data_IF_225969805600
#
_entry.id   IF_225969805600
#
_cell.length_a   1.000
_cell.length_b   1.000
_cell.length_c   1.000
_cell.angle_alpha   90.00
_cell.angle_beta   90.00
_cell.angle_gamma   90.00
#
_symmetry.space_group_name_H-M   'P 1'
#
loop_
_entity.id
_entity.type
_entity.pdbx_description
1 polymer ?
#
# COMPACT_ATOMS: atom_id res chain seq x y z
N UNK A 1 -7.24 -13.56 26.87
CA UNK A 1 -6.58 -12.64 25.79
C UNK A 1 -5.46 -11.90 27.21
N UNK A 2 -3.96 -12.41 26.72
CA UNK A 2 -3.07 -11.61 27.67
C UNK A 2 -2.84 -10.32 27.02
N UNK A 3 -2.88 -9.30 28.34
CA UNK A 3 -2.71 -8.02 27.55
C UNK A 3 -1.56 -7.64 27.12
N UNK A 4 -1.37 -7.31 25.87
CA UNK A 4 0.37 -7.02 25.39
C UNK A 4 0.40 -5.45 26.28
N UNK A 5 2.00 -5.79 26.55
CA UNK A 5 2.11 -4.49 27.53
C UNK A 5 3.05 -3.14 26.49
N UNK A 6 3.46 -3.67 25.15
CA UNK A 6 4.21 -2.77 24.64
C UNK A 6 3.67 -2.33 23.55
N UNK A 7 3.32 -1.29 23.07
CA UNK A 7 2.48 -0.65 21.51
C UNK A 7 3.23 0.41 20.94
N UNK A 8 3.13 0.67 19.91
CA UNK A 8 3.88 1.47 18.74
C UNK A 8 2.66 2.09 17.59
N UNK A 9 2.56 3.06 17.84
CA UNK A 9 1.38 3.79 16.80
C UNK A 9 2.10 4.86 16.37
N UNK A 10 1.58 4.79 14.60
CA UNK A 10 1.86 6.06 13.86
C UNK A 10 1.17 7.04 14.23
N UNK A 11 1.74 8.34 14.95
CA UNK A 11 1.21 9.48 15.31
C UNK A 11 -0.04 9.94 14.26
N UNK A 12 0.33 9.79 13.30
CA UNK A 12 -0.38 10.42 11.41
C UNK A 12 -0.50 9.11 10.44
N UNK A 13 -2.19 8.16 11.87
CA UNK A 13 -2.10 6.65 10.90
C UNK A 13 -2.99 6.91 9.66
N UNK A 14 -2.83 7.75 8.67
CA UNK A 14 -3.01 7.72 6.94
C UNK A 14 -2.31 8.32 5.94
N UNK A 15 -0.47 7.82 6.17
CA UNK A 15 0.22 8.72 5.55
C UNK A 15 0.23 7.65 4.15
N UNK A 16 -0.19 9.02 3.03
CA UNK A 16 0.26 8.72 1.69
C UNK A 16 1.88 9.40 1.40
N UNK A 17 2.66 8.38 0.53
CA UNK A 17 3.85 8.84 -0.11
C UNK A 17 4.10 8.24 -1.55
N UNK A 18 4.47 9.72 -2.37
CA UNK A 18 4.18 8.95 -3.74
C UNK A 18 5.16 8.30 -3.40
N UNK A 19 5.61 7.54 -5.32
CA UNK A 19 7.06 6.51 -5.43
C UNK A 19 8.44 8.17 -5.24
N UNK A 20 9.31 7.80 -4.89
CA UNK A 20 10.33 8.82 -4.73
C UNK A 20 10.19 10.27 -3.44
N UNK A 21 9.68 10.14 -3.02
CA UNK A 21 9.48 10.98 -1.98
C UNK A 21 9.59 10.36 -0.51
N UNK A 22 10.56 11.06 0.03
CA UNK A 22 10.93 10.55 1.57
C UNK A 22 10.06 11.20 2.63
N UNK A 23 9.81 10.72 3.50
CA UNK A 23 8.97 11.03 4.97
C UNK A 23 9.66 10.23 6.47
N UNK A 24 9.40 11.74 7.38
CA UNK A 24 9.48 10.67 8.70
C UNK A 24 8.23 10.79 9.35
N UNK A 25 8.32 9.57 10.18
CA UNK A 25 6.89 9.04 10.88
C UNK A 25 7.34 9.18 12.29
N UNK A 26 6.23 9.80 12.91
CA UNK A 26 6.09 9.59 14.18
C UNK A 26 5.53 8.66 14.97
N UNK A 27 6.30 7.65 15.43
CA UNK A 27 5.61 6.35 16.12
C UNK A 27 5.64 6.69 17.68
N UNK A 28 4.42 6.77 18.18
CA UNK A 28 4.44 6.60 19.35
C UNK A 28 4.68 5.17 20.40
N UNK A 29 5.57 5.08 20.95
CA UNK A 29 5.62 4.20 21.95
C UNK A 29 5.69 3.75 23.72
N UNK A 30 4.59 3.00 23.53
CA UNK A 30 3.71 2.88 25.02
C UNK A 30 4.36 1.73 25.66
N UNK A 31 4.86 2.10 26.90
CA UNK A 31 4.66 0.39 28.24
C UNK A 31 3.49 0.52 29.04
N UNK A 32 2.50 -0.27 29.00
CA UNK A 32 1.53 -0.14 29.67
C UNK A 32 0.78 1.30 29.92
N UNK A 33 0.68 1.33 28.51
CA UNK A 33 -0.49 2.41 28.27
C UNK A 33 0.74 3.84 28.83
N UNK A 34 1.77 3.86 28.91
CA UNK A 34 2.77 4.95 29.36
C UNK A 34 3.57 5.36 28.59
N UNK A 35 4.14 6.60 27.93
CA UNK A 35 5.22 6.60 27.53
C UNK A 35 6.50 6.03 27.33
N UNK A 36 7.04 4.75 26.33
CA UNK A 36 8.11 4.08 26.56
C UNK A 36 9.26 4.94 27.63
N UNK A 37 9.98 4.24 27.93
CA UNK A 37 11.62 5.07 28.41
C UNK A 37 12.50 5.27 27.28
N UNK A 38 12.84 6.74 27.49
CA UNK A 38 13.94 7.29 26.42
C UNK A 38 14.83 5.99 25.82
N UNK A 39 15.53 6.15 25.01
CA UNK A 39 16.11 5.02 24.45
C UNK A 39 15.50 3.35 24.33
N UNK A 40 14.43 3.03 24.14
CA UNK A 40 13.38 1.94 23.90
C UNK A 40 14.00 1.68 22.29
N UNK A 41 14.86 1.12 21.92
CA UNK A 41 14.80 0.00 21.17
C UNK A 41 14.03 -0.48 20.43
N UNK A 42 13.44 0.11 18.67
CA UNK A 42 12.60 -0.72 18.24
C UNK A 42 12.60 -1.19 16.64
N UNK A 43 13.31 -2.98 16.08
CA UNK A 43 13.47 -3.11 15.25
C UNK A 43 12.15 -2.93 14.15
N UNK A 44 12.58 -2.20 13.17
CA UNK A 44 11.42 -1.76 12.03
C UNK A 44 11.31 -2.76 10.64
N UNK A 45 10.26 -3.85 10.34
CA UNK A 45 10.10 -4.22 8.98
C UNK A 45 9.58 -4.15 8.46
N UNK A 46 9.24 -4.23 6.90
CA UNK A 46 7.89 -4.26 5.75
C UNK A 46 7.60 -5.48 5.83
N UNK A 47 6.73 -5.52 6.55
CA UNK A 47 5.35 -6.36 5.49
C UNK A 47 4.50 -6.11 4.39
N UNK A 48 3.91 -7.49 3.50
CA UNK A 48 3.04 -6.99 2.32
C UNK A 48 2.48 -8.22 2.52
N UNK A 49 1.36 -8.60 1.98
CA UNK A 49 0.13 -9.51 1.63
C UNK A 49 0.52 -9.67 0.19
N UNK A 50 0.47 -11.11 0.20
CA UNK A 50 1.14 -11.70 -1.27
C UNK A 50 -0.39 -11.83 -2.23
N UNK A 51 -1.65 -11.11 -1.91
CA UNK A 51 -2.71 -11.34 -2.79
C UNK A 51 -3.78 -10.13 -2.46
N UNK A 52 -4.50 -9.74 -3.98
CA UNK A 52 -4.94 -8.87 -4.25
C UNK A 52 -6.78 -8.78 -2.85
N UNK A 53 -7.26 -9.95 -2.91
CA UNK A 53 -8.54 -10.76 -2.54
C UNK A 53 -8.47 -11.31 -1.46
N UNK A 54 -9.11 -10.40 -0.13
CA UNK A 54 -9.28 -10.77 0.47
C UNK A 54 -8.13 -10.71 1.79
N UNK A 55 -8.24 -10.31 3.38
CA UNK A 55 -7.73 -9.90 4.34
C UNK A 55 -6.99 -11.53 4.66
N UNK A 56 -5.48 -11.57 4.16
CA UNK A 56 -4.84 -12.43 4.53
C UNK A 56 -3.43 -12.87 5.29
N UNK A 57 -2.31 -13.35 5.38
CA UNK A 57 -1.39 -13.72 6.19
C UNK A 57 -0.47 -12.05 5.55
N UNK A 58 0.44 -11.99 6.85
CA UNK A 58 1.55 -11.00 6.31
C UNK A 58 2.86 -12.02 5.78
N UNK A 59 3.79 -11.81 4.82
CA UNK A 59 5.12 -12.10 4.42
C UNK A 59 5.75 -10.97 4.22
N UNK A 60 7.09 -10.72 4.83
CA UNK A 60 8.23 -10.02 4.80
C UNK A 60 8.84 -9.51 3.85
N UNK A 61 8.50 -8.12 3.46
CA UNK A 61 9.30 -7.85 2.46
C UNK A 61 10.88 -8.20 1.86
N UNK A 62 11.14 -8.84 0.60
CA UNK A 62 12.42 -8.96 0.27
C UNK A 62 12.98 -8.87 -1.42
N UNK A 63 14.03 -8.36 -1.21
CA UNK A 63 14.90 -7.72 -2.68
C UNK A 63 15.43 -8.48 -3.71
N UNK A 64 15.54 -10.22 -3.47
CA UNK A 64 16.01 -11.08 -4.23
C UNK A 64 14.68 -12.15 -4.84
N UNK A 65 15.10 -12.89 -5.82
CA UNK A 65 13.90 -13.47 -6.34
C UNK A 65 13.43 -14.64 -5.35
N UNK A 66 12.93 -14.77 -4.66
CA UNK A 66 13.34 -16.13 -3.66
C UNK A 66 12.19 -16.67 -3.79
N UNK A 67 11.65 -17.84 -3.81
CA UNK A 67 10.74 -18.60 -4.04
C UNK A 67 10.26 -19.55 -2.66
N UNK A 68 8.84 -19.56 -2.61
CA UNK A 68 8.34 -20.72 -1.39
C UNK A 68 7.41 -21.09 -1.64
N UNK A 69 6.51 -22.48 -0.90
CA UNK A 69 5.45 -22.51 -1.20
C UNK A 69 4.40 -21.50 -0.14
N UNK A 70 3.50 -20.79 -1.39
CA UNK A 70 2.78 -19.81 -0.70
C UNK A 70 1.32 -20.20 0.12
N UNK A 71 0.52 -21.19 -0.90
CA UNK A 71 -0.23 -21.79 -0.16
C UNK A 71 -0.49 -23.33 -0.74
N UNK A 72 -1.16 -24.00 -0.35
CA UNK A 72 -1.76 -25.62 -0.57
C UNK A 72 -2.65 -25.55 -1.16
N UNK A 73 -3.26 -25.53 -2.76
CA UNK A 73 -4.22 -25.91 -3.53
C UNK A 73 -4.84 -27.21 -3.35
N UNK A 74 -6.26 -27.29 -2.80
CA UNK A 74 -7.06 -28.21 -3.06
C UNK A 74 -8.01 -28.02 -4.41
N UNK A 75 -7.59 -28.48 -5.51
CA UNK A 75 -8.34 -28.73 -6.48
C UNK A 75 -9.54 -29.38 -6.77
N UNK A 76 -10.25 -30.11 -5.77
CA UNK A 76 -12.02 -30.54 -6.20
C UNK A 76 -12.31 -29.53 -5.01
N UNK A 77 -12.09 -29.13 -3.97
CA UNK A 77 -12.63 -27.87 -3.22
C UNK A 77 -11.68 -26.89 -3.23
N UNK A 78 -11.70 -25.53 -3.88
CA UNK A 78 -11.11 -24.21 -3.33
C UNK A 78 -11.07 -23.46 -1.55
N UNK A 79 -12.31 -24.28 -1.44
CA UNK A 79 -12.13 -23.59 0.36
C UNK A 79 -11.58 -24.60 0.84
N UNK A 80 -10.98 -25.22 0.69
CA UNK A 80 -9.94 -25.70 1.06
C UNK A 80 -8.87 -25.94 1.23
N UNK A 81 -8.11 -24.44 0.27
CA UNK A 81 -6.90 -24.36 0.35
C UNK A 81 -6.38 -23.95 1.39
N UNK A 82 -5.07 -23.83 2.20
CA UNK A 82 -5.14 -23.51 3.24
C UNK A 82 -3.35 -22.83 2.72
N UNK A 83 -3.62 -21.20 3.90
CA UNK A 83 -1.89 -20.63 3.59
C UNK A 83 -0.80 -21.52 3.81
N UNK A 84 0.51 -21.40 3.22
CA UNK A 84 1.90 -21.78 3.87
C UNK A 84 2.04 -20.38 4.64
N UNK A 85 2.53 -21.15 5.87
CA UNK A 85 3.41 -19.81 6.41
C UNK A 85 4.40 -20.13 7.02
N UNK A 86 5.57 -20.19 5.88
CA UNK A 86 6.88 -20.25 6.54
C UNK A 86 7.91 -19.16 6.97
N UNK A 87 9.07 -19.74 7.68
CA UNK A 87 9.73 -19.15 8.83
C UNK A 87 10.79 -19.64 8.08
N UNK A 88 11.91 -18.86 9.31
CA UNK A 88 13.06 -18.62 9.00
C UNK A 88 13.61 -20.01 9.61
N UNK A 89 15.20 -20.55 9.29
CA UNK A 89 15.78 -21.78 10.13
C UNK A 89 16.06 -21.17 11.09
N UNK A 90 15.34 -21.88 12.29
CA UNK A 90 15.80 -22.01 14.24
C UNK A 90 14.51 -20.68 14.49
N UNK A 91 13.44 -20.46 13.73
CA UNK A 91 12.47 -20.15 14.05
C UNK A 91 10.98 -20.70 14.60
N UNK A 92 10.51 -21.10 15.11
CA UNK A 92 9.39 -21.65 15.70
C UNK A 92 8.17 -21.63 14.68
N UNK A 93 7.67 -22.77 13.86
CA UNK A 93 7.32 -23.21 12.70
C UNK A 93 5.63 -22.39 13.16
N UNK A 94 4.62 -21.44 12.60
CA UNK A 94 3.17 -21.07 12.90
C UNK A 94 2.73 -22.29 12.19
N UNK A 95 1.73 -22.31 12.60
CA UNK A 95 0.76 -23.24 12.41
C UNK A 95 -0.20 -22.69 11.42
N UNK A 96 -0.75 -23.32 10.23
CA UNK A 96 -1.74 -22.82 9.60
C UNK A 96 -3.08 -22.74 9.73
N UNK A 97 -3.58 -21.95 9.29
CA UNK A 97 -5.10 -22.12 9.63
C UNK A 97 -6.24 -21.44 8.83
N UNK A 98 -7.30 -21.89 8.53
CA UNK A 98 -8.07 -21.77 8.08
C UNK A 98 -9.54 -21.19 7.98
N UNK A 99 -9.61 -19.95 7.55
CA UNK A 99 -10.58 -19.11 7.98
C UNK A 99 -11.83 -19.51 7.34
N UNK A 100 -13.00 -19.30 7.93
CA UNK A 100 -14.79 -19.67 7.54
C UNK A 100 -14.65 -18.16 7.35
N UNK A 101 -15.44 -17.99 6.41
CA UNK A 101 -15.79 -16.53 5.72
C UNK A 101 -14.50 -15.41 5.85
N UNK A 102 -14.63 -14.59 5.26
CA UNK A 102 -13.98 -13.40 5.30
C UNK A 102 -14.36 -11.67 5.68
N UNK A 103 -13.65 -10.72 6.18
CA UNK A 103 -14.24 -9.38 6.78
C UNK A 103 -15.18 -9.40 7.98
N UNK A 104 -16.03 -8.59 7.39
CA UNK A 104 -17.32 -8.64 8.47
C UNK A 104 -17.78 -9.78 8.59
N UNK A 105 -18.22 -11.21 7.83
CA UNK A 105 -18.34 -12.48 7.82
C UNK A 105 -17.45 -13.12 8.66
N UNK A 106 -16.48 -13.29 9.24
CA UNK A 106 -15.19 -13.91 9.43
C UNK A 106 -16.12 -14.52 10.65
N UNK A 107 -16.37 -16.34 10.84
CA UNK A 107 -17.35 -16.91 11.46
C UNK A 107 -16.23 -17.78 12.74
N UNK A 108 -14.88 -18.52 11.90
CA UNK A 108 -14.71 -19.58 12.97
C UNK A 108 -13.01 -19.15 12.03
N UNK A 109 -11.76 -20.25 12.91
CA UNK A 109 -10.68 -20.05 12.51
C UNK A 109 -10.51 -21.06 12.76
N UNK A 110 -9.84 -22.09 12.07
CA UNK A 110 -9.25 -23.43 12.62
C UNK A 110 -8.03 -24.04 12.16
N UNK A 111 -7.49 -25.07 12.92
CA UNK A 111 -6.23 -25.02 12.56
C UNK A 111 -6.52 -26.30 11.35
N UNK A 112 -5.56 -26.01 10.33
CA UNK A 112 -5.49 -27.03 9.02
C UNK A 112 -5.21 -28.38 9.69
N UNK A 113 -5.89 -29.28 9.28
CA UNK A 113 -5.64 -31.04 8.88
C UNK A 113 -5.11 -31.10 7.77
N UNK A 114 -3.77 -32.08 7.69
CA UNK A 114 -2.78 -31.93 6.55
C UNK A 114 -3.74 -33.02 5.75
N UNK A 115 -4.42 -32.98 4.73
CA UNK A 115 -5.02 -33.35 3.90
C UNK A 115 -3.69 -33.97 2.21
N UNK A 116 -3.94 -35.12 2.02
CA UNK A 116 -2.45 -35.54 1.24
C UNK A 116 -2.96 -35.32 -0.01
N UNK A 117 -4.22 -34.43 -0.64
CA UNK A 117 -4.91 -34.31 -2.04
C UNK A 117 -4.45 -32.75 -2.27
N UNK A 118 -3.87 -32.15 -1.23
CA UNK A 118 -3.46 -30.82 -1.75
C UNK A 118 -2.09 -30.37 -2.67
N UNK A 119 -1.89 -29.44 -3.36
CA UNK A 119 -0.71 -29.49 -4.25
C UNK A 119 -0.17 -28.09 -4.07
N UNK A 120 0.85 -27.72 -3.76
CA UNK A 120 1.78 -26.23 -3.48
C UNK A 120 2.08 -25.63 -4.52
N UNK A 121 1.54 -24.58 -4.16
CA UNK A 121 1.47 -23.64 -5.22
C UNK A 121 2.36 -22.54 -4.94
N UNK A 122 3.78 -22.20 -5.57
CA UNK A 122 4.70 -21.23 -4.98
C UNK A 122 4.48 -20.15 -5.16
N UNK A 123 5.04 -18.71 -4.68
CA UNK A 123 4.88 -17.60 -4.67
C UNK A 123 5.61 -17.07 -6.14
N UNK A 124 6.79 -17.78 -6.72
CA UNK A 124 6.69 -17.42 -8.01
C UNK A 124 5.85 -17.75 -9.07
N UNK A 125 5.30 -19.50 -8.92
CA UNK A 125 4.15 -19.60 -9.48
C UNK A 125 2.76 -18.55 -9.24
N UNK A 126 2.83 -18.02 -8.23
CA UNK A 126 1.44 -17.36 -7.66
C UNK A 126 1.66 -15.57 -9.00
N UNK A 127 2.78 -15.24 -8.68
CA UNK A 127 3.55 -13.81 -8.93
C UNK A 127 2.57 -12.91 -9.97
N UNK A 128 2.48 -14.05 -11.47
CA UNK A 128 1.94 -13.66 -12.75
C UNK A 128 0.53 -13.37 -12.20
N UNK A 129 -0.43 -14.01 -11.47
CA UNK A 129 -1.77 -13.89 -11.51
C UNK A 129 -1.78 -12.22 -11.10
N UNK A 130 -3.16 -11.97 -11.97
CA UNK A 130 -3.84 -10.95 -11.94
C UNK A 130 -4.27 -10.80 -10.31
N UNK A 131 -4.37 -11.85 -9.48
CA UNK A 131 -4.72 -11.99 -8.10
C UNK A 131 -3.48 -11.59 -7.27
N UNK A 132 -2.25 -11.98 -7.37
CA UNK A 132 -1.20 -11.38 -7.03
C UNK A 132 -0.66 -10.17 -6.80
N UNK A 133 -0.01 -9.73 -5.96
CA UNK A 133 0.79 -8.84 -5.11
C UNK A 133 2.11 -9.18 -4.89
N UNK A 134 3.23 -8.37 -5.60
CA UNK A 134 4.51 -8.51 -5.36
C UNK A 134 4.79 -7.98 -3.86
N UNK A 135 5.50 -8.46 -3.12
CA UNK A 135 6.20 -9.05 -2.15
C UNK A 135 7.99 -8.49 -1.84
N UNK A 136 7.80 -7.51 -3.14
CA UNK A 136 8.96 -6.37 -3.62
C UNK A 136 8.91 -5.14 -2.41
N UNK A 137 9.98 -4.65 -1.84
CA UNK A 137 9.73 -3.71 -0.99
C UNK A 137 8.90 -2.47 -1.65
N UNK A 138 7.87 -1.76 -1.05
CA UNK A 138 7.72 -0.19 -1.63
C UNK A 138 8.59 0.55 -0.41
N UNK A 139 9.54 0.33 0.36
CA UNK A 139 10.04 1.46 1.11
C UNK A 139 11.59 0.97 0.94
N UNK A 140 12.27 1.86 1.09
CA UNK A 140 13.59 2.23 1.72
C UNK A 140 13.74 2.88 3.06
N UNK A 141 13.84 2.17 3.94
CA UNK A 141 14.69 2.72 5.81
C UNK A 141 16.24 3.54 5.24
N UNK A 142 15.59 4.80 6.45
CA UNK A 142 17.27 5.16 6.77
C UNK A 142 17.47 4.37 7.66
N UNK A 143 19.03 4.33 6.89
CA UNK A 143 20.48 3.22 7.64
C UNK A 143 19.72 1.73 7.74
N UNK A 144 19.69 1.35 6.62
CA UNK A 144 19.35 0.26 6.51
C UNK A 144 20.26 -1.16 7.00
N UNK A 145 19.41 -2.05 8.19
CA UNK A 145 20.65 -3.37 8.03
C UNK A 145 19.94 -4.25 7.32
N UNK A 146 20.83 -4.85 6.22
CA UNK A 146 20.54 -5.79 4.93
C UNK A 146 20.99 -7.56 6.18
N UNK A 147 20.00 -7.85 5.93
CA UNK A 147 20.04 -9.00 6.44
C UNK A 147 19.30 -10.79 5.53
N UNK A 148 20.02 -11.59 5.56
CA UNK A 148 19.49 -12.52 4.56
C UNK A 148 18.59 -14.03 5.78
N UNK A 149 17.93 -14.65 5.61
CA UNK A 149 17.67 -15.69 5.92
C UNK A 149 16.92 -17.10 5.33
N UNK A 150 17.43 -18.45 5.74
CA UNK A 150 17.12 -19.55 4.45
C UNK A 150 16.09 -19.76 5.10
N UNK A 151 14.69 -20.31 4.50
CA UNK A 151 13.17 -21.09 4.31
C UNK A 151 12.93 -22.54 5.32
N UNK A 152 12.52 -22.43 6.60
CA UNK A 152 12.11 -24.20 6.71
C UNK A 152 10.87 -24.23 5.42
N UNK A 153 11.56 -24.70 4.40
CA UNK A 153 10.51 -24.95 3.50
C UNK A 153 11.45 -26.02 2.48
N UNK A 154 10.57 -27.25 1.94
CA UNK A 154 11.09 -27.84 0.72
C UNK A 154 11.87 -27.11 -0.20
N UNK A 155 11.71 -26.02 -0.56
CA UNK A 155 12.69 -25.29 -1.44
C UNK A 155 14.33 -24.65 -0.86
N UNK A 156 14.05 -24.36 0.59
CA UNK A 156 14.87 -24.31 1.37
C UNK A 156 15.50 -22.77 0.87
N UNK A 157 14.96 -21.88 0.46
CA UNK A 157 15.26 -20.57 -0.17
C UNK A 157 15.65 -20.02 0.42
N UNK A 158 16.37 -18.55 0.02
CA UNK A 158 17.86 -17.43 0.91
C UNK A 158 16.31 -16.26 0.57
N UNK A 159 15.81 -15.74 1.11
CA UNK A 159 15.61 -14.45 1.26
C UNK A 159 16.27 -13.38 1.86
N UNK A 160 16.64 -12.40 1.42
CA UNK A 160 17.08 -10.95 1.28
C UNK A 160 16.05 -9.88 1.67
N UNK A 161 16.39 -9.45 2.90
CA UNK A 161 15.64 -8.26 3.19
C UNK A 161 16.38 -7.23 4.32
N UNK A 162 15.69 -6.22 4.68
CA UNK A 162 16.14 -5.28 5.05
C UNK A 162 14.98 -4.74 5.91
N UNK A 163 16.07 -4.51 7.29
CA UNK A 163 15.41 -3.64 8.83
C UNK A 163 15.55 -2.04 8.74
N UNK A 164 15.71 -1.80 10.04
CA UNK A 164 15.99 -0.22 10.42
C UNK A 164 15.70 -0.77 11.98
N UNK A 165 16.70 0.03 12.81
CA UNK A 165 16.26 0.55 14.20
C UNK A 165 16.25 1.96 14.26
N UNK A 166 14.80 2.25 15.01
CA UNK A 166 14.86 3.12 15.73
C UNK A 166 14.88 3.78 17.20
N UNK A 167 14.98 4.75 18.59
CA UNK A 167 14.69 4.72 19.24
C UNK A 167 13.74 5.40 19.71
N UNK A 168 13.09 5.54 20.94
CA UNK A 168 12.16 6.48 21.59
C UNK A 168 13.03 7.61 22.20
N UNK A 169 12.29 8.88 22.22
CA UNK A 169 13.13 10.34 23.12
C UNK A 169 12.43 10.06 24.09
N UNK A 170 12.29 11.02 24.80
CA UNK A 170 11.87 11.19 26.72
C UNK A 170 10.45 11.13 26.43
N UNK A 171 10.02 11.13 25.36
CA UNK A 171 8.01 11.41 25.51
C UNK A 171 7.84 9.79 24.52
N UNK A 172 8.65 8.92 24.62
CA UNK A 172 8.25 7.80 24.15
C UNK A 172 8.22 8.20 22.27
N UNK A 173 8.57 8.95 21.72
CA UNK A 173 8.24 9.47 20.50
C UNK A 173 9.54 8.98 19.39
N UNK A 174 9.50 7.80 18.84
CA UNK A 174 10.44 7.36 17.52
C UNK A 174 10.16 7.89 16.69
N UNK A 175 11.19 8.41 15.49
CA UNK A 175 11.42 8.72 14.21
C UNK A 175 11.77 7.90 13.24
N UNK A 176 11.46 7.45 12.09
CA UNK A 176 11.37 6.65 11.14
C UNK A 176 11.48 7.30 9.94
N UNK A 177 12.47 7.36 9.35
CA UNK A 177 12.29 7.74 8.15
C UNK A 177 12.41 6.75 6.80
N UNK A 178 11.83 6.80 5.61
CA UNK A 178 11.71 5.93 5.06
C UNK A 178 11.32 7.04 3.65
N UNK A 179 11.77 5.96 2.68
CA UNK A 179 11.70 6.61 1.11
C UNK A 179 10.89 5.55 0.04
N UNK A 180 10.03 5.97 -0.65
CA UNK A 180 9.31 4.96 -1.08
C UNK A 180 9.83 4.44 -2.50
N UNK A 181 9.75 3.45 -2.78
CA UNK A 181 10.19 3.00 -4.19
C UNK A 181 9.65 2.20 -4.96
N UNK A 182 8.59 2.04 -4.47
CA UNK A 182 7.86 0.83 -5.69
C UNK A 182 5.95 1.60 -4.87
N UNK A 183 5.55 1.51 -5.92
CA UNK A 183 4.10 1.13 -5.47
C UNK A 183 3.17 0.28 -4.98
N UNK A 184 2.72 0.21 -3.92
CA UNK A 184 1.99 -0.70 -2.97
C UNK A 184 1.32 -0.85 -1.75
N UNK A 185 0.66 -1.27 -0.46
CA UNK A 185 0.38 -0.91 0.61
C UNK A 185 1.11 -1.78 1.60
N UNK A 186 2.50 -1.22 2.13
CA UNK A 186 3.40 -1.70 2.55
C UNK A 186 2.92 -1.26 4.34
N UNK A 187 2.99 -2.75 5.00
CA UNK A 187 2.89 -2.77 6.36
C UNK A 187 4.42 -2.65 6.97
N UNK A 188 4.33 -1.53 8.11
CA UNK A 188 5.47 -1.56 9.21
C UNK A 188 4.90 -2.19 10.19
N UNK A 189 5.89 -3.07 10.80
CA UNK A 189 6.13 -3.84 12.14
C UNK A 189 6.97 -2.99 13.09
N UNK A 190 6.71 -3.46 14.14
CA UNK A 190 7.90 -2.91 14.99
C UNK A 190 8.26 -3.97 16.32
N UNK A 191 9.40 -4.60 16.20
CA UNK A 191 9.90 -5.62 17.48
C UNK A 191 10.61 -4.65 18.34
N UNK A 192 10.35 -4.93 19.63
CA UNK A 192 10.97 -3.91 20.74
C UNK A 192 11.87 -4.79 20.68
N UNK A 193 13.31 -4.41 20.99
CA UNK A 193 14.40 -5.37 21.69
C UNK A 193 14.52 -5.18 23.10
N UNK A 194 13.74 -6.26 23.73
CA UNK A 194 14.07 -6.48 25.59
C UNK A 194 15.63 -6.96 26.03
N UNK A 195 16.24 -6.28 26.72
CA UNK A 195 17.79 -6.31 26.95
C UNK A 195 18.89 -6.28 25.82
N UNK A 196 19.59 -7.15 25.66
CA UNK A 196 20.51 -6.83 24.73
C UNK A 196 20.86 -8.44 23.23
N UNK A 197 19.82 -8.54 23.52
CA UNK A 197 19.41 -9.53 22.54
C UNK A 197 18.15 -8.92 21.29
N UNK A 198 18.44 -8.64 19.67
CA UNK A 198 17.72 -8.73 19.06
C UNK A 198 16.52 -9.21 18.73
N UNK A 199 15.00 -8.79 18.53
CA UNK A 199 13.80 -9.53 18.62
C UNK A 199 14.23 -10.47 17.10
N UNK A 200 13.66 -11.83 17.45
CA UNK A 200 13.09 -12.28 15.86
C UNK A 200 12.37 -12.10 15.30
N UNK A 201 12.14 -11.73 13.84
CA UNK A 201 11.67 -10.94 12.58
C UNK A 201 11.40 -12.17 12.13
N UNK A 202 9.49 -12.63 12.16
CA UNK A 202 8.92 -13.89 11.24
C UNK A 202 9.61 -13.52 10.15
N UNK A 203 9.44 -14.60 9.35
CA UNK A 203 8.87 -14.14 7.91
C UNK A 203 7.87 -14.19 7.21
N UNK A 204 6.39 -15.17 7.53
CA UNK A 204 5.29 -14.64 7.54
C UNK A 204 4.81 -15.06 8.52
N UNK A 205 3.30 -14.44 8.90
CA UNK A 205 2.37 -14.83 10.27
C UNK A 205 1.48 -14.69 9.93
N UNK A 206 0.17 -14.80 10.54
CA UNK A 206 -1.71 -14.89 9.99
C UNK A 206 -1.96 -13.59 10.34
N UNK A 207 -2.97 -13.11 9.86
CA UNK A 207 -2.97 -11.83 10.15
C UNK A 207 -3.40 -11.48 11.60
N UNK A 208 -4.50 -12.58 12.61
CA UNK A 208 -4.79 -12.83 13.54
C UNK A 208 -3.69 -12.63 14.88
N UNK A 209 -2.84 -13.01 14.48
CA UNK A 209 -1.23 -13.43 15.29
C UNK A 209 -0.60 -11.54 15.52
N UNK A 210 -1.41 -10.86 16.25
CA UNK A 210 -0.50 -9.93 17.15
C UNK A 210 0.95 -10.32 18.08
N UNK A 211 1.76 -10.53 16.81
CA UNK A 211 3.05 -10.26 17.81
C UNK A 211 2.97 -8.98 18.39
N UNK A 212 3.65 -8.06 19.15
CA UNK A 212 3.97 -7.08 19.91
C UNK A 212 3.38 -6.05 19.02
N UNK A 213 2.57 -6.16 18.28
CA UNK A 213 3.18 -5.23 16.63
C UNK A 213 2.00 -4.28 16.45
N UNK A 214 2.22 -3.27 16.40
CA UNK A 214 0.52 -2.43 15.94
C UNK A 214 1.12 -1.86 14.23
N UNK A 215 -0.15 -2.38 13.58
CA UNK A 215 0.21 -2.55 12.08
C UNK A 215 0.18 -0.46 11.59
N UNK A 216 1.21 -0.19 11.48
CA UNK A 216 1.65 0.99 10.49
C UNK A 216 0.93 0.64 8.54
N UNK A 217 -0.59 0.87 8.60
CA UNK A 217 -0.64 0.74 7.17
C UNK A 217 0.09 1.81 6.39
N UNK A 218 0.65 1.90 5.22
CA UNK A 218 0.90 3.16 4.38
C UNK A 218 0.57 2.72 2.95
N UNK A 219 0.50 3.73 2.26
CA UNK A 219 0.07 3.86 0.88
C UNK A 219 0.95 4.15 0.14
N UNK A 220 1.46 3.94 -0.53
CA UNK A 220 2.87 3.79 -1.93
C UNK A 220 1.92 4.71 -3.14
N UNK A 221 1.87 5.50 -3.79
CA UNK A 221 1.09 5.69 -5.01
C UNK A 221 2.42 5.78 -5.60
N UNK A 222 1.69 5.66 -7.16
CA UNK A 222 2.71 5.16 -8.30
C UNK A 222 3.09 6.58 -9.01
N UNK A 223 3.86 7.35 -9.40
CA UNK A 223 4.08 7.52 -10.57
C UNK A 223 3.88 7.58 -12.10
N UNK A 224 3.19 7.95 -12.66
CA UNK A 224 2.86 7.82 -14.13
C UNK A 224 3.01 9.04 -14.87
N UNK A 225 4.96 9.52 -15.05
CA UNK A 225 5.30 10.29 -15.84
C UNK A 225 4.58 10.21 -17.15
N UNK A 226 4.52 9.08 -18.05
CA UNK A 226 4.50 8.91 -19.30
C UNK A 226 2.74 9.21 -19.32
N UNK A 227 1.64 9.16 -18.29
CA UNK A 227 0.31 9.31 -18.60
C UNK A 227 0.19 11.10 -18.82
N UNK A 228 1.26 11.68 -18.04
CA UNK A 228 1.20 13.65 -18.24
C UNK A 228 1.98 14.02 -20.08
N UNK A 229 2.47 13.69 -20.01
CA UNK A 229 2.87 13.30 -21.56
C UNK A 229 1.70 12.77 -22.83
N UNK A 230 1.37 11.63 -22.65
CA UNK A 230 0.11 10.94 -23.23
C UNK A 230 -1.25 12.34 -22.97
N UNK A 231 -1.50 13.16 -21.92
CA UNK A 231 -2.24 14.13 -21.82
C UNK A 231 -1.74 15.33 -22.41
N UNK A 232 -1.19 15.56 -22.70
CA UNK A 232 -0.25 16.88 -23.62
C UNK A 232 -0.66 16.81 -24.88
N UNK A 233 -0.09 15.00 -25.57
CA UNK A 233 -0.14 14.81 -26.61
C UNK A 233 -1.52 15.06 -27.01
N UNK A 234 -2.08 14.15 -26.37
CA UNK A 234 -4.10 13.65 -26.60
C UNK A 234 -4.69 15.43 -27.10
N UNK A 235 -4.16 16.07 -26.08
CA UNK A 235 -4.83 17.54 -26.30
C UNK A 235 -4.37 18.38 -27.74
N UNK A 236 -2.93 17.59 -27.58
CA UNK A 236 -2.35 18.63 -29.25
C UNK A 236 -2.78 18.15 -30.11
N UNK A 237 -3.38 16.81 -30.27
CA UNK A 237 -3.97 16.17 -31.77
C UNK A 237 -5.46 16.78 -31.72
N UNK A 238 -6.32 17.51 -30.56
CA UNK A 238 -8.05 18.13 -30.85
C UNK A 238 -7.89 19.61 -30.28
N UNK A 239 -6.75 20.10 -30.07
CA UNK A 239 -6.71 21.61 -29.56
C UNK A 239 -7.27 22.92 -30.43
N UNK A 240 -7.39 22.69 -31.50
CA UNK A 240 -7.71 23.56 -32.96
C UNK A 240 -9.16 23.05 -33.45
N UNK A 241 -9.66 22.06 -32.56
CA UNK A 241 -11.61 21.40 -32.75
C UNK A 241 -12.28 22.06 -32.40
N UNK A 242 -13.06 22.71 -32.59
CA UNK A 242 -14.59 23.41 -32.08
C UNK A 242 -14.81 22.61 -31.02
N UNK A 243 -14.73 21.44 -30.76
CA UNK A 243 -15.58 20.01 -29.83
C UNK A 243 -14.25 19.70 -29.34
N UNK A 244 -13.16 20.56 -29.18
CA UNK A 244 -11.99 20.07 -28.52
C UNK A 244 -11.92 19.69 -26.97
N UNK A 245 -13.00 20.18 -26.05
CA UNK A 245 -13.18 20.01 -24.72
C UNK A 245 -13.98 18.76 -24.63
N UNK A 246 -14.74 18.86 -25.39
CA UNK A 246 -15.83 17.12 -25.34
C UNK A 246 -14.56 16.00 -25.82
N UNK A 247 -13.78 16.45 -26.79
CA UNK A 247 -13.05 15.53 -27.08
C UNK A 247 -11.90 14.98 -26.41
N UNK A 248 -11.15 15.48 -25.33
CA UNK A 248 -10.46 15.52 -24.60
C UNK A 248 -11.18 15.33 -23.40
N UNK A 249 -11.92 14.97 -22.90
CA UNK A 249 -12.98 14.43 -22.20
C UNK A 249 -13.08 12.99 -22.13
N UNK A 250 -13.92 13.28 -23.31
CA UNK A 250 -14.11 11.09 -23.99
C UNK A 250 -13.08 10.70 -24.19
N UNK A 251 -11.72 11.57 -24.56
CA UNK A 251 -11.02 10.28 -25.10
C UNK A 251 -9.58 10.13 -23.97
N UNK A 252 -9.95 11.48 -23.07
CA UNK A 252 -8.17 11.50 -22.36
C UNK A 252 -8.80 11.40 -20.35
N UNK A 253 -9.48 11.95 -19.98
CA UNK A 253 -9.87 12.42 -18.79
C UNK A 253 -10.55 12.13 -17.77
N UNK A 254 -12.16 11.12 -18.44
CA UNK A 254 -12.86 10.15 -18.38
C UNK A 254 -12.08 8.80 -17.80
N UNK A 255 -11.77 8.22 -19.28
CA UNK A 255 -11.21 6.72 -19.53
C UNK A 255 -10.16 7.00 -18.78
N UNK A 256 -8.89 7.27 -18.85
CA UNK A 256 -7.47 7.42 -17.99
C UNK A 256 -7.76 7.60 -16.87
N UNK A 257 -8.08 8.62 -15.90
CA UNK A 257 -8.14 9.35 -15.34
C UNK A 257 -9.56 9.15 -13.93
N UNK A 258 -10.50 9.62 -14.26
CA UNK A 258 -11.85 9.53 -13.49
C UNK A 258 -12.74 7.92 -13.56
N UNK A 259 -12.84 7.38 -14.70
CA UNK A 259 -13.65 5.84 -14.91
C UNK A 259 -13.21 5.10 -14.11
N UNK A 260 -11.42 5.20 -13.47
CA UNK A 260 -10.91 4.22 -12.51
C UNK A 260 -11.97 4.36 -10.98
N UNK A 261 -11.82 5.54 -10.84
CA UNK A 261 -12.34 6.23 -9.41
C UNK A 261 -14.13 5.99 -9.49
N UNK A 262 -14.89 6.28 -10.44
CA UNK A 262 -15.90 6.32 -10.85
C UNK A 262 -16.24 4.91 -10.33
N UNK A 263 -15.61 3.62 -10.96
CA UNK A 263 -15.86 2.11 -10.75
C UNK A 263 -15.72 1.96 -8.92
N UNK A 264 -14.82 2.32 -8.39
CA UNK A 264 -13.69 2.26 -6.97
C UNK A 264 -15.43 2.33 -6.14
N UNK A 265 -15.31 3.72 -6.51
CA UNK A 265 -16.06 4.79 -5.42
C UNK A 265 -17.54 5.03 -6.11
N UNK A 266 -18.64 4.33 -6.29
CA UNK A 266 -19.78 4.48 -6.77
C UNK A 266 -20.69 5.14 -5.74
N UNK A 267 -20.90 5.26 -4.78
CA UNK A 267 -21.56 5.88 -3.70
C UNK A 267 -20.95 7.94 -3.82
N UNK A 268 -20.03 7.63 -4.47
CA UNK A 268 -19.60 9.49 -4.60
C UNK A 268 -20.44 10.02 -6.18
N UNK A 269 -21.26 8.82 -7.23
CA UNK A 269 -21.78 9.50 -7.92
C UNK A 269 -23.28 10.26 -7.54
N UNK A 270 -23.29 9.78 -5.96
CA UNK A 270 -24.18 10.62 -5.11
C UNK A 270 -24.02 12.45 -5.21
N UNK A 271 -22.25 12.16 -5.19
CA UNK A 271 -22.21 13.87 -4.11
C UNK A 271 -21.40 14.51 -5.53
N UNK A 272 -20.90 13.71 -6.64
CA UNK A 272 -20.06 14.01 -7.52
C UNK A 272 -19.86 13.14 -8.55
N UNK A 273 -20.51 13.50 -9.60
CA UNK A 273 -21.00 12.15 -10.61
C UNK A 273 -20.08 12.34 -12.13
N UNK A 274 -18.83 11.50 -11.33
CA UNK A 274 -17.37 11.57 -12.30
C UNK A 274 -17.77 11.18 -13.97
N UNK A 275 -18.60 10.58 -14.02
CA UNK A 275 -18.88 10.13 -15.43
C UNK A 275 -19.51 11.63 -16.61
N UNK A 276 -19.79 12.88 -15.88
CA UNK A 276 -20.70 13.88 -16.37
C UNK A 276 -19.73 15.42 -16.57
N UNK A 277 -18.85 15.56 -17.49
CA UNK A 277 -18.34 16.63 -17.64
C UNK A 277 -18.86 18.03 -17.40
N UNK A 278 -20.31 18.16 -17.62
CA UNK A 278 -20.41 19.46 -17.26
C UNK A 278 -20.60 19.50 -16.19
N UNK A 279 -21.08 18.49 -14.88
CA UNK A 279 -21.18 18.56 -13.51
C UNK A 279 -19.27 19.14 -12.86
N UNK A 280 -18.67 17.98 -13.76
CA UNK A 280 -17.09 18.60 -13.05
C UNK A 280 -16.42 19.69 -13.59
N UNK A 281 -16.49 20.36 -15.00
CA UNK A 281 -16.60 21.88 -14.93
C UNK A 281 -17.06 22.75 -14.28
N UNK A 282 -18.67 22.51 -13.85
CA UNK A 282 -19.72 23.37 -12.95
C UNK A 282 -18.99 23.17 -11.65
N UNK A 283 -17.91 22.84 -11.31
CA UNK A 283 -17.49 22.33 -9.47
C UNK A 283 -15.86 22.54 -10.02
N UNK A 284 -15.37 23.25 -10.91
CA UNK A 284 -14.32 23.28 -11.19
C UNK A 284 -13.08 23.56 -10.39
N UNK A 285 -13.63 24.87 -9.59
CA UNK A 285 -12.76 25.28 -8.68
C UNK A 285 -12.70 24.47 -7.58
N UNK A 286 -13.88 23.91 -6.91
CA UNK A 286 -13.91 23.02 -5.77
C UNK A 286 -13.37 21.42 -6.68
N UNK A 287 -13.05 20.78 -7.74
CA UNK A 287 -11.59 20.02 -7.86
C UNK A 287 -10.29 20.59 -7.53
N UNK A 288 -10.09 21.54 -8.11
CA UNK A 288 -8.74 22.32 -8.30
C UNK A 288 -8.33 22.12 -6.49
N UNK A 289 -9.77 22.48 -5.69
CA UNK A 289 -9.06 22.42 -4.17
C UNK A 289 -8.79 21.12 -3.96
N UNK A 290 -9.79 19.80 -4.18
CA UNK A 290 -9.56 18.57 -3.72
C UNK A 290 -8.62 17.74 -4.25
N UNK A 291 -8.59 18.00 -5.44
CA UNK A 291 -6.95 17.28 -5.82
C UNK A 291 -5.49 17.99 -5.48
N UNK A 292 -5.55 19.01 -4.72
CA UNK A 292 -4.57 19.42 -4.52
C UNK A 292 -3.56 18.53 -3.20
N UNK A 293 -2.33 18.95 -3.37
CA UNK A 293 -1.71 18.02 -2.36
C UNK A 293 -1.88 18.49 -0.75
N UNK A 294 -2.16 19.85 -0.68
CA UNK A 294 -2.32 19.86 0.84
C UNK A 294 -3.08 19.82 1.62
N UNK A 295 -4.90 19.38 0.19
CA UNK A 295 -5.90 18.89 1.07
C UNK A 295 -6.01 17.42 1.11
N UNK A 296 -4.67 16.91 0.53
CA UNK A 296 -4.68 15.15 0.64
C UNK A 296 -3.78 14.90 1.79
N UNK A 297 -3.15 15.28 2.43
CA UNK A 297 -2.84 15.04 3.63
C UNK A 297 -3.49 15.21 5.26
N UNK A 298 -4.16 17.27 4.80
CA UNK A 298 -5.10 17.32 5.96
C UNK A 298 -7.03 17.29 6.02
N UNK A 299 -7.18 16.93 4.88
CA UNK A 299 -8.83 17.19 4.79
C UNK A 299 -9.39 15.84 5.34
N UNK A 300 -10.43 15.45 6.00
CA UNK A 300 -11.13 14.99 6.72
C UNK A 300 -12.39 14.72 5.69
N UNK A 301 -12.48 16.02 4.53
CA UNK A 301 -13.30 15.94 3.53
C UNK A 301 -12.44 15.49 2.08
N UNK A 302 -11.62 15.28 2.52
CA UNK A 302 -10.87 14.89 0.83
C UNK A 302 -11.56 13.68 0.71
N UNK A 303 -12.03 13.43 -0.88
CA UNK A 303 -13.14 12.46 -1.34
C UNK A 303 -12.29 11.15 -1.22
N UNK A 304 -12.40 9.80 -1.00
CA UNK A 304 -12.01 8.74 -1.36
C UNK A 304 -11.21 8.76 -2.83
N UNK A 305 -11.87 9.22 -3.37
CA UNK A 305 -11.60 9.73 -4.54
C UNK A 305 -9.89 10.25 -5.11
N UNK A 306 -9.84 11.03 -4.26
CA UNK A 306 -8.87 12.20 -4.54
C UNK A 306 -7.64 11.71 -3.53
N UNK A 307 -8.00 11.18 -2.65
CA UNK A 307 -6.83 10.69 -1.38
C UNK A 307 -6.24 9.73 -2.10
N UNK A 308 -6.89 8.54 -2.76
CA UNK A 308 -5.89 7.61 -3.55
C UNK A 308 -5.49 7.95 -5.20
N UNK A 309 -6.03 9.36 -5.46
CA UNK A 309 -5.33 9.25 -6.87
C UNK A 309 -3.53 9.80 -6.83
N UNK A 310 -2.53 9.19 -7.97
CA UNK A 310 -1.13 9.70 -7.48
C UNK A 310 -1.38 10.73 -7.95
N UNK A 311 -0.30 11.28 -7.43
CA UNK A 311 0.01 12.83 -8.38
C UNK A 311 0.24 13.12 -9.16
N UNK A 312 0.85 12.25 -10.21
CA UNK A 312 0.45 12.71 -11.64
C UNK A 312 -0.91 12.63 -12.11
N UNK A 313 -1.73 12.18 -11.63
CA UNK A 313 -2.77 12.22 -12.40
C UNK A 313 -3.28 13.36 -11.74
N UNK A 314 -3.30 13.75 -10.41
CA UNK A 314 -3.65 15.15 -9.72
C UNK A 314 -3.43 16.48 -10.31
N UNK A 315 -2.29 16.21 -11.45
CA UNK A 315 -1.30 17.10 -12.13
C UNK A 315 -2.01 17.32 -13.35
N UNK A 316 -2.28 16.03 -14.07
CA UNK A 316 -3.07 15.89 -15.17
C UNK A 316 -4.44 16.85 -14.99
N UNK A 317 -5.31 16.36 -13.89
CA UNK A 317 -6.64 17.49 -13.36
C UNK A 317 -6.16 18.75 -13.45
N UNK A 318 -5.13 18.90 -12.62
CA UNK A 318 -5.40 20.37 -12.45
C UNK A 318 -4.50 21.24 -13.87
N UNK A 319 -3.76 20.17 -14.45
CA UNK A 319 -3.68 21.27 -15.50
C UNK A 319 -4.61 21.34 -16.55
N UNK A 320 -5.53 20.61 -16.95
CA UNK A 320 -6.50 20.43 -17.44
C UNK A 320 -8.14 21.46 -16.80
N UNK A 321 -8.18 21.90 -16.00
CA UNK A 321 -8.65 22.58 -15.43
C UNK A 321 -8.34 24.10 -14.89
N UNK A 322 -7.23 24.12 -14.85
CA UNK A 322 -6.36 25.85 -15.06
C UNK A 322 -5.95 25.83 -16.64
N UNK A 323 -5.51 25.41 -17.17
CA UNK A 323 -5.32 25.76 -18.47
C UNK A 323 -6.05 25.44 -19.38
N UNK A 324 -7.33 24.51 -19.67
CA UNK A 324 -7.95 24.28 -20.38
C UNK A 324 -9.56 24.83 -20.23
N UNK A 325 -10.21 24.47 -18.83
CA UNK A 325 -11.43 24.67 -18.49
C UNK A 325 -11.73 26.09 -18.03
N UNK A 326 -10.91 26.87 -16.94
CA UNK A 326 -11.03 28.04 -16.72
C UNK A 326 -10.97 28.83 -17.96
N UNK A 327 -10.05 28.17 -18.75
CA UNK A 327 -9.73 29.07 -19.89
C UNK A 327 -10.75 28.86 -21.02
N UNK A 328 -11.89 28.37 -21.19
CA UNK A 328 -12.96 28.01 -21.67
C UNK A 328 -12.55 27.38 -23.15
N UNK A 329 -10.97 26.33 -22.90
CA UNK A 329 -10.41 25.10 -24.31
C UNK A 329 -9.59 26.45 -25.21
N UNK A 330 -8.80 27.09 -24.94
CA UNK A 330 -7.78 27.84 -25.64
C UNK A 330 -7.23 27.34 -26.56
N UNK A 331 -7.80 27.61 -28.37
CA UNK A 331 -7.10 26.80 -29.27
C UNK A 331 -5.67 26.79 -29.47
N UNK A 332 -4.69 26.73 -28.30
CA UNK A 332 -2.98 26.48 -28.05
C UNK A 332 -2.82 25.02 -27.19
N UNK A 333 -1.28 25.09 -28.21
CA UNK A 333 -0.96 23.46 -27.58
C UNK A 333 -0.52 23.63 -26.54
N UNK A 334 -0.42 22.33 -25.48
CA UNK A 334 -0.16 22.02 -24.38
C UNK A 334 1.96 21.82 -24.49
N UNK A 335 2.28 21.99 -23.38
CA UNK A 335 3.94 21.64 -23.10
C UNK A 335 3.93 20.93 -21.73
N UNK A 336 5.15 19.82 -21.84
CA UNK A 336 5.30 19.56 -20.16
C UNK A 336 5.86 20.44 -19.14
N UNK A 337 6.22 21.81 -19.85
CA UNK A 337 6.67 22.54 -19.51
C UNK A 337 4.98 23.44 -18.54
N UNK A 338 3.96 23.25 -18.91
CA UNK A 338 2.88 23.68 -18.32
C UNK A 338 2.78 22.88 -17.00
N UNK A 339 3.27 21.74 -16.39
CA UNK A 339 2.73 20.78 -15.23
C UNK A 339 4.15 22.28 -14.25
N UNK A 340 4.79 23.13 -14.25
CA UNK A 340 6.01 23.35 -13.49
C UNK A 340 5.11 24.70 -12.97
#
# INVERSE_FOLDING_TARGET
ATQQMWTAEVVQSASFIDVGDTKTLQIMVQYDGLPAPAGTVLWVAEYSNAYMLCTTDYYLAFSNAADFTLFNNDPQNPIKNSANLPQFNGTSTLLAEVTEGTGRQLMATRIVESDDQTVPVTYQQFLPTPASVALSPCLSFANPIPRQGTLQDPLSNTVQYSVTQIQTDANGIANLTVTAQAPGFPTLRFFVQEGQQAPVIPFSFPLNQAFTDFLAPLRVLPLEPQMQQDFVDAWNQVYQREDAGQLIWESFIYPFILQPFYYLYPIMSKYMPLNSLTRIEGAVDQLIVLISKEYQEESTLAMPITRDMPQSRRAVLELWAQALVKRNYPPVPLSMSDYS
#
